data_IF_955391085052
#
_entry.id   IF_955391085052
#
_cell.length_a   1.000
_cell.length_b   1.000
_cell.length_c   1.000
_cell.angle_alpha   90.00
_cell.angle_beta   90.00
_cell.angle_gamma   90.00
#
_symmetry.space_group_name_H-M   'P 1'
#
loop_
_entity.id
_entity.type
_entity.pdbx_description
1 polymer ?
#
# COMPACT_ATOMS: atom_id res chain seq x y z
N UNK A 1 -14.00 -5.93 13.13
CA UNK A 1 -12.87 -5.49 13.66
C UNK A 1 -13.33 -3.68 14.05
N UNK A 2 -13.10 -3.07 15.25
CA UNK A 2 -13.26 -1.62 15.27
C UNK A 2 -11.90 -1.30 15.89
N UNK A 3 -11.49 -0.16 14.98
CA UNK A 3 -10.51 0.34 15.02
C UNK A 3 -10.17 1.16 16.49
N UNK A 4 -9.14 1.28 17.11
CA UNK A 4 -9.30 2.56 18.09
C UNK A 4 -8.89 3.61 17.92
N UNK A 5 -9.93 4.61 17.59
CA UNK A 5 -9.33 5.78 16.96
C UNK A 5 -8.15 6.66 17.17
N UNK A 6 -7.49 6.09 18.93
CA UNK A 6 -6.76 6.93 19.39
C UNK A 6 -5.25 6.62 19.05
N UNK A 7 -5.21 6.01 18.09
CA UNK A 7 -3.53 4.98 17.40
C UNK A 7 -2.92 6.22 16.69
N UNK A 8 -3.79 6.89 15.50
CA UNK A 8 -3.57 7.47 14.53
C UNK A 8 -3.95 8.96 14.41
N UNK A 9 -3.29 10.15 14.05
CA UNK A 9 -3.70 11.77 13.49
C UNK A 9 -4.21 11.70 12.42
N UNK A 10 -5.41 11.96 12.59
CA UNK A 10 -6.81 11.98 11.02
C UNK A 10 -7.73 12.62 11.67
N UNK A 11 -7.86 14.05 10.45
CA UNK A 11 -9.63 14.56 10.80
C UNK A 11 -10.36 13.89 10.52
N UNK A 12 -11.67 13.97 11.41
CA UNK A 12 -12.83 13.26 12.17
C UNK A 12 -13.78 12.65 10.17
N UNK A 13 -13.68 13.85 9.35
CA UNK A 13 -14.15 13.67 8.19
C UNK A 13 -13.04 12.70 7.19
N UNK A 14 -12.08 12.49 7.21
CA UNK A 14 -11.07 12.11 6.92
C UNK A 14 -11.88 10.57 5.80
N UNK A 15 -11.48 9.99 4.70
CA UNK A 15 -12.14 9.30 4.00
C UNK A 15 -11.05 7.84 4.77
N UNK A 16 -9.90 8.33 4.96
CA UNK A 16 -9.23 7.14 5.26
C UNK A 16 -9.74 6.40 6.59
N UNK A 17 -11.01 7.15 7.41
CA UNK A 17 -11.47 6.47 8.64
C UNK A 17 -11.74 5.67 8.00
N UNK A 18 -12.29 5.44 7.31
CA UNK A 18 -12.97 4.51 6.20
C UNK A 18 -12.74 3.01 5.94
N UNK A 19 -11.48 3.23 5.83
CA UNK A 19 -10.70 2.41 4.76
C UNK A 19 -11.38 0.87 5.81
N UNK A 20 -11.34 0.24 4.59
CA UNK A 20 -11.53 -1.41 5.62
C UNK A 20 -9.81 -1.91 5.57
N UNK A 21 -9.61 -3.09 6.94
CA UNK A 21 -8.22 -3.34 7.18
C UNK A 21 -7.85 -4.36 5.70
N UNK A 22 -8.33 -4.87 5.70
CA UNK A 22 -7.53 -5.46 3.73
C UNK A 22 -8.73 -4.53 2.51
N UNK A 23 -7.58 -3.92 1.89
CA UNK A 23 -7.72 -3.50 0.15
C UNK A 23 -7.43 -4.05 -0.88
N UNK A 24 -7.93 -4.82 -1.78
CA UNK A 24 -7.69 -5.43 -2.83
C UNK A 24 -6.78 -4.48 -3.94
N UNK A 25 -5.54 -5.27 -3.93
CA UNK A 25 -5.15 -4.60 -4.97
C UNK A 25 -5.06 -5.30 -6.39
N UNK A 26 -5.07 -4.22 -7.13
CA UNK A 26 -5.69 -4.68 -8.59
C UNK A 26 -4.56 -5.33 -9.80
N UNK A 27 -3.43 -5.34 -9.44
CA UNK A 27 -2.25 -5.46 -10.01
C UNK A 27 -2.27 -6.50 -11.19
N UNK A 28 -3.20 -7.68 -10.30
CA UNK A 28 -2.82 -9.11 -11.18
C UNK A 28 -3.70 -9.28 -12.16
N UNK A 29 -4.76 -7.87 -11.81
CA UNK A 29 -5.67 -8.12 -13.25
C UNK A 29 -5.25 -7.43 -14.31
N UNK A 30 -3.93 -7.31 -14.51
CA UNK A 30 -3.16 -6.48 -15.52
C UNK A 30 -2.20 -7.46 -16.14
N UNK A 31 -2.17 -8.73 -15.22
CA UNK A 31 -1.10 -9.98 -16.30
C UNK A 31 -1.75 -10.26 -17.50
N UNK A 32 -1.39 -9.99 -18.71
CA UNK A 32 -1.50 -10.29 -20.06
C UNK A 32 -1.84 -11.94 -20.62
N UNK A 33 -0.59 -12.61 -20.25
CA UNK A 33 -0.74 -14.04 -20.00
C UNK A 33 -1.87 -14.58 -19.58
N UNK A 34 -2.80 -13.85 -18.59
CA UNK A 34 -4.22 -14.56 -17.79
C UNK A 34 -5.41 -13.91 -19.02
N UNK A 35 -6.24 -15.18 -19.46
CA UNK A 35 -7.43 -14.44 -19.73
C UNK A 35 -7.94 -13.33 -19.69
N UNK A 36 -8.78 -12.78 -20.41
CA UNK A 36 -9.59 -11.60 -19.63
C UNK A 36 -10.69 -11.86 -19.30
N UNK A 37 -11.11 -12.75 -19.58
CA UNK A 37 -12.28 -13.40 -18.92
C UNK A 37 -12.45 -13.90 -17.69
N UNK A 38 -10.64 -14.71 -17.64
CA UNK A 38 -10.45 -15.19 -15.80
C UNK A 38 -10.07 -13.85 -15.06
N UNK A 39 -9.93 -12.65 -15.89
CA UNK A 39 -9.49 -11.73 -14.83
C UNK A 39 -10.47 -11.06 -14.52
N UNK A 40 -11.42 -10.72 -15.52
CA UNK A 40 -12.54 -10.26 -15.16
C UNK A 40 -13.58 -10.92 -14.29
N UNK A 41 -13.87 -12.39 -14.35
CA UNK A 41 -14.42 -13.31 -13.21
C UNK A 41 -13.93 -12.57 -11.85
N UNK A 42 -12.16 -12.57 -11.98
CA UNK A 42 -11.84 -12.15 -10.21
C UNK A 42 -11.92 -10.51 -10.40
N UNK A 43 -12.06 -10.19 -10.85
CA UNK A 43 -12.47 -8.55 -10.30
C UNK A 43 -14.21 -8.58 -9.48
N UNK A 44 -14.85 -9.30 -10.43
CA UNK A 44 -16.42 -9.61 -10.47
C UNK A 44 -16.27 -10.07 -8.49
N UNK A 45 -15.17 -10.86 -8.27
CA UNK A 45 -15.21 -11.76 -7.24
C UNK A 45 -14.74 -11.00 -5.77
N UNK A 46 -13.72 -10.05 -6.23
CA UNK A 46 -13.49 -9.08 -5.76
C UNK A 46 -14.17 -7.71 -4.95
N UNK A 47 -15.06 -7.24 -6.33
CA UNK A 47 -16.29 -6.36 -6.15
C UNK A 47 -16.94 -6.85 -5.19
N UNK A 48 -17.71 -8.07 -4.93
CA UNK A 48 -18.67 -8.49 -4.53
C UNK A 48 -18.50 -8.57 -2.69
N UNK A 49 -17.00 -8.83 -2.69
CA UNK A 49 -16.05 -8.99 -0.92
C UNK A 49 -15.38 -7.76 -0.79
N UNK A 50 -14.99 -7.00 -1.38
CA UNK A 50 -14.23 -5.82 -0.69
C UNK A 50 -14.34 -4.48 -1.13
N UNK A 51 -14.85 -3.59 -0.11
CA UNK A 51 -15.47 -2.39 -0.12
C UNK A 51 -14.55 -1.41 -1.01
N UNK A 52 -12.85 -1.84 -0.90
CA UNK A 52 -11.86 -1.05 -1.25
C UNK A 52 -10.94 -1.75 -2.25
N UNK A 53 -10.69 -1.25 -3.38
CA UNK A 53 -9.63 -1.57 -4.45
C UNK A 53 -8.39 -0.91 -4.54
N UNK A 54 -7.26 -0.64 -4.76
CA UNK A 54 -6.02 -0.32 -4.84
C UNK A 54 -5.42 -0.44 -6.41
N UNK A 55 -5.21 0.19 -7.34
CA UNK A 55 -4.94 0.24 -8.75
C UNK A 55 -3.93 1.64 -9.50
N UNK A 56 -3.47 1.41 -10.69
CA UNK A 56 -3.01 2.31 -11.29
C UNK A 56 -3.16 1.63 -12.47
N UNK A 57 -2.88 3.32 -13.62
CA UNK A 57 -2.80 3.24 -14.97
C UNK A 57 -1.51 2.27 -15.49
N UNK A 58 -0.53 1.97 -14.33
CA UNK A 58 0.54 1.72 -14.72
C UNK A 58 0.70 -0.02 -14.85
N UNK A 59 -0.62 -0.64 -14.88
CA UNK A 59 -0.56 -1.82 -14.21
C UNK A 59 -1.32 -2.54 -15.34
N UNK A 60 -0.49 -2.85 -16.66
CA UNK A 60 -1.06 -3.39 -17.76
C UNK A 60 -2.26 -2.84 -18.28
N UNK A 61 -3.08 -4.04 -18.18
CA UNK A 61 -4.81 -3.83 -18.98
C UNK A 61 -5.07 -3.85 -17.82
N UNK A 62 -4.83 -3.43 -16.23
CA UNK A 62 -5.76 -3.67 -15.22
C UNK A 62 -7.24 -2.49 -15.77
N UNK A 63 -7.01 -1.43 -16.03
CA UNK A 63 -7.81 -0.38 -16.30
C UNK A 63 -8.96 -0.90 -17.14
N UNK A 64 -8.71 -1.87 -18.09
CA UNK A 64 -9.67 -2.11 -19.16
C UNK A 64 -10.80 -3.54 -18.26
N UNK A 65 -10.37 -4.30 -17.60
CA UNK A 65 -10.30 -4.79 -16.60
C UNK A 65 -11.88 -4.39 -15.88
N UNK A 66 -11.17 -3.49 -15.05
CA UNK A 66 -11.99 -2.60 -14.02
C UNK A 66 -12.67 -2.04 -14.77
N UNK A 67 -12.70 -1.05 -16.20
CA UNK A 67 -14.03 -0.74 -16.64
C UNK A 67 -14.84 -1.37 -17.14
N UNK A 68 -14.73 -2.67 -17.38
CA UNK A 68 -15.74 -3.48 -18.01
C UNK A 68 -16.56 -3.91 -16.64
N UNK A 69 -16.01 -4.33 -15.85
CA UNK A 69 -16.27 -4.75 -14.10
C UNK A 69 -17.47 -3.69 -13.76
N UNK A 70 -16.69 -2.48 -13.80
CA UNK A 70 -18.00 -1.15 -12.87
C UNK A 70 -19.03 -0.81 -13.91
N UNK A 71 -18.66 -1.21 -15.33
CA UNK A 71 -19.83 -0.86 -16.55
C UNK A 71 -21.06 -2.11 -16.17
N UNK A 72 -20.62 -3.12 -15.74
CA UNK A 72 -21.60 -4.38 -15.36
C UNK A 72 -22.00 -4.50 -13.97
N UNK A 73 -21.54 -3.77 -13.13
CA UNK A 73 -21.95 -3.42 -11.73
C UNK A 73 -22.15 -2.05 -11.49
N UNK A 74 -22.41 -0.71 -11.81
CA UNK A 74 -23.11 0.11 -11.38
C UNK A 74 -23.05 0.59 -9.96
N UNK A 75 -24.13 0.18 -9.52
CA UNK A 75 -24.20 -0.35 -7.82
C UNK A 75 -23.21 -0.89 -6.71
N UNK A 76 -22.20 -1.12 -7.32
CA UNK A 76 -20.76 -2.18 -6.47
C UNK A 76 -19.45 -1.58 -6.95
N UNK A 77 -19.19 -0.79 -7.59
CA UNK A 77 -18.06 0.26 -7.39
C UNK A 77 -17.68 0.20 -6.18
N UNK A 78 -16.33 -0.23 -5.75
CA UNK A 78 -15.70 -0.24 -4.76
C UNK A 78 -15.11 1.14 -4.87
N UNK A 79 -14.41 1.77 -3.78
CA UNK A 79 -13.74 2.77 -3.62
C UNK A 79 -12.71 2.48 -4.00
N UNK A 80 -11.91 3.50 -4.69
CA UNK A 80 -10.62 3.38 -4.90
C UNK A 80 -9.41 4.31 -4.55
N UNK A 81 -8.26 3.64 -4.62
CA UNK A 81 -6.88 3.98 -4.23
C UNK A 81 -5.99 4.15 -5.24
N UNK A 82 -5.97 5.07 -5.85
CA UNK A 82 -5.05 5.39 -7.08
C UNK A 82 -3.37 5.73 -7.41
N UNK A 83 -3.11 5.22 -7.76
CA UNK A 83 -1.13 5.24 -7.95
C UNK A 83 -1.06 6.50 -8.94
N UNK A 84 -0.76 7.62 -8.01
CA UNK A 84 -0.57 8.88 -8.82
C UNK A 84 0.98 9.15 -9.00
N UNK A 85 1.84 9.42 -10.14
CA UNK A 85 3.17 9.63 -10.16
C UNK A 85 3.44 10.51 -11.11
N UNK A 86 4.35 11.90 -10.71
CA UNK A 86 4.87 12.88 -11.89
C UNK A 86 5.91 13.41 -11.53
N UNK A 87 6.54 14.33 -12.32
CA UNK A 87 7.63 15.02 -12.28
C UNK A 87 6.86 16.41 -12.05
N UNK A 88 5.58 16.90 -12.52
CA UNK A 88 4.65 17.95 -12.36
C UNK A 88 3.36 18.10 -11.90
N UNK A 89 2.93 19.00 -11.09
CA UNK A 89 1.08 18.80 -11.07
C UNK A 89 0.60 18.67 -12.33
N UNK A 90 0.49 19.23 -13.86
CA UNK A 90 -0.46 18.61 -14.68
C UNK A 90 -0.25 17.00 -15.39
N UNK A 91 1.07 16.74 -14.66
CA UNK A 91 1.23 15.39 -14.87
C UNK A 91 0.16 14.10 -14.36
N UNK A 92 0.31 14.71 -12.31
CA UNK A 92 -0.73 14.22 -11.59
C UNK A 92 -2.39 14.40 -12.06
N UNK A 93 -2.91 15.66 -12.75
CA UNK A 93 -3.86 16.20 -12.92
C UNK A 93 -4.59 15.29 -14.04
N UNK A 94 -3.37 15.50 -15.67
CA UNK A 94 -3.64 14.18 -16.57
C UNK A 94 -3.89 12.75 -16.02
N UNK A 95 -3.10 12.11 -14.98
CA UNK A 95 -3.51 11.17 -14.84
C UNK A 95 -4.98 11.04 -14.11
N UNK A 96 -5.12 11.46 -13.31
CA UNK A 96 -6.35 11.93 -12.45
C UNK A 96 -7.87 11.65 -13.66
N UNK A 97 -7.63 12.66 -14.78
CA UNK A 97 -8.62 12.69 -15.59
C UNK A 97 -8.73 11.25 -16.51
N UNK A 98 -7.78 10.55 -16.54
CA UNK A 98 -7.66 9.55 -17.70
C UNK A 98 -8.07 8.07 -16.62
N UNK A 99 -7.76 8.62 -15.69
CA UNK A 99 -8.04 7.24 -14.60
C UNK A 99 -9.62 7.72 -14.32
N UNK A 100 -9.99 8.42 -13.99
CA UNK A 100 -11.70 8.94 -13.69
C UNK A 100 -12.71 8.86 -15.25
N UNK A 101 -12.22 9.18 -16.37
CA UNK A 101 -12.63 9.02 -17.94
C UNK A 101 -12.74 7.59 -17.93
N UNK A 102 -11.41 6.92 -18.09
CA UNK A 102 -11.18 5.57 -18.15
C UNK A 102 -12.23 4.55 -17.32
N UNK A 103 -12.52 4.67 -16.35
CA UNK A 103 -13.05 3.51 -14.97
C UNK A 103 -14.90 4.31 -15.14
N UNK A 104 -15.08 5.49 -15.73
CA UNK A 104 -16.53 6.25 -15.47
C UNK A 104 -16.78 6.15 -14.05
N UNK A 105 -15.92 6.93 -12.90
CA UNK A 105 -16.20 7.47 -11.86
C UNK A 105 -15.81 9.06 -11.65
N UNK A 106 -16.46 9.30 -10.96
CA UNK A 106 -16.15 10.70 -10.63
C UNK A 106 -15.37 11.52 -9.32
N UNK A 107 -14.81 10.55 -8.82
CA UNK A 107 -14.10 10.70 -7.64
C UNK A 107 -12.95 9.92 -7.47
N UNK A 108 -11.68 9.73 -7.31
CA UNK A 108 -10.87 8.84 -6.69
C UNK A 108 -10.97 9.17 -5.15
N UNK A 109 -10.92 7.87 -4.50
CA UNK A 109 -11.27 8.24 -3.32
C UNK A 109 -9.64 8.36 -2.54
N UNK A 110 -9.01 8.10 -2.89
CA UNK A 110 -7.38 8.23 -2.46
C UNK A 110 -6.42 8.59 -3.24
N UNK A 111 -5.85 9.50 -3.71
CA UNK A 111 -4.67 9.40 -4.41
C UNK A 111 -3.39 8.97 -3.87
N UNK A 112 -2.88 7.65 -3.85
CA UNK A 112 -1.73 7.85 -3.59
C UNK A 112 -0.39 8.41 -4.44
N UNK A 113 0.27 9.16 -4.02
CA UNK A 113 0.75 10.45 -4.62
C UNK A 113 2.35 9.69 -4.58
N UNK A 114 2.77 9.54 -5.68
CA UNK A 114 4.46 9.23 -5.93
C UNK A 114 4.86 10.64 -6.32
N UNK A 115 5.94 11.42 -5.73
CA UNK A 115 6.29 12.63 -6.42
C UNK A 115 8.18 12.55 -6.28
N UNK A 116 8.21 12.91 -7.62
CA UNK A 116 9.74 12.84 -8.22
C UNK A 116 10.23 13.59 -8.86
N UNK A 117 11.58 14.42 -9.33
CA UNK A 117 11.87 15.36 -9.89
C UNK A 117 11.76 16.67 -9.06
N UNK A 118 11.38 17.96 -10.11
CA UNK A 118 11.03 19.29 -9.74
C UNK A 118 9.49 19.23 -9.16
N UNK A 119 8.92 17.92 -9.52
CA UNK A 119 7.68 18.30 -7.94
C UNK A 119 8.02 17.86 -7.00
N UNK A 120 9.18 16.98 -6.37
CA UNK A 120 8.96 16.71 -4.86
C UNK A 120 9.80 18.16 -4.52
N UNK A 121 10.83 18.51 -5.19
CA UNK A 121 11.68 19.77 -4.61
C UNK A 121 10.57 21.02 -4.60
N UNK A 122 9.70 21.41 -5.35
CA UNK A 122 8.76 22.16 -4.74
C UNK A 122 7.53 21.57 -3.45
N UNK A 123 7.39 20.21 -4.04
CA UNK A 123 6.33 19.75 -2.82
C UNK A 123 6.93 20.08 -1.27
N UNK A 124 8.43 19.57 -1.05
CA UNK A 124 9.48 20.32 0.30
C UNK A 124 9.42 21.32 0.21
N UNK A 125 9.18 21.99 -0.70
CA UNK A 125 9.22 23.71 -0.43
C UNK A 125 8.37 24.04 -0.28
N UNK A 126 7.27 23.45 0.12
CA UNK A 126 6.06 24.09 0.52
C UNK A 126 5.19 25.30 -0.99
N UNK A 127 5.63 24.58 -2.55
CA UNK A 127 4.97 25.60 -3.30
C UNK A 127 4.41 25.43 -4.05
N UNK A 128 3.89 25.47 -5.00
CA UNK A 128 2.79 25.48 -5.95
C UNK A 128 2.11 24.09 -6.18
N UNK A 129 2.41 23.46 -5.76
CA UNK A 129 2.68 22.09 -5.79
C UNK A 129 1.57 21.89 -4.55
N UNK A 130 1.58 22.34 -3.51
CA UNK A 130 0.17 22.15 -2.60
C UNK A 130 -0.70 22.68 -2.41
N UNK A 131 -0.56 23.76 -3.38
CA UNK A 131 -1.62 24.73 -3.60
C UNK A 131 -2.45 24.08 -4.30
N UNK A 132 -2.53 23.63 -5.77
CA UNK A 132 -2.91 22.68 -6.91
C UNK A 132 -3.14 20.92 -6.33
N UNK A 133 -2.37 20.96 -5.19
CA UNK A 133 -3.23 19.50 -4.64
C UNK A 133 -4.33 20.16 -3.88
N UNK A 134 -4.43 20.96 -3.15
CA UNK A 134 -5.89 21.28 -2.35
C UNK A 134 -6.75 21.51 -3.55
N UNK A 135 -6.46 22.55 -4.46
CA UNK A 135 -7.41 22.54 -5.77
C UNK A 135 -8.13 21.26 -6.02
N UNK A 136 -7.42 20.45 -6.47
CA UNK A 136 -8.05 19.26 -6.57
C UNK A 136 -8.63 18.49 -5.82
N UNK A 137 -8.28 18.82 -4.03
CA UNK A 137 -9.12 18.25 -3.46
C UNK A 137 -10.80 18.98 -3.48
N UNK A 138 -10.40 20.45 -3.31
CA UNK A 138 -11.27 21.01 -3.39
C UNK A 138 -12.83 20.92 -4.28
N UNK A 139 -11.88 20.55 -5.64
CA UNK A 139 -13.01 20.82 -7.00
C UNK A 139 -13.48 18.83 -6.34
N UNK A 140 -12.90 18.10 -5.50
CA UNK A 140 -13.94 17.05 -5.29
C UNK A 140 -12.89 15.84 -6.43
N UNK A 141 -12.43 15.50 -7.12
CA UNK A 141 -11.56 15.45 -7.83
C UNK A 141 -10.71 14.03 -6.70
N UNK A 142 -10.42 14.26 -5.81
CA UNK A 142 -9.44 13.22 -5.13
C UNK A 142 -9.78 13.37 -3.48
N UNK A 143 -10.63 12.91 -2.95
CA UNK A 143 -10.95 12.77 -1.22
C UNK A 143 -9.98 12.85 -0.43
N UNK A 144 -8.55 12.39 -0.61
CA UNK A 144 -7.72 12.51 0.32
C UNK A 144 -6.43 12.11 -0.60
N UNK A 145 -5.39 12.38 -0.10
CA UNK A 145 -3.82 12.27 -0.76
C UNK A 145 -2.94 11.00 0.73
N UNK A 146 -1.99 10.42 0.14
CA UNK A 146 -1.12 9.82 0.91
C UNK A 146 0.31 9.57 -0.52
N UNK A 147 0.79 9.69 0.68
CA UNK A 147 2.36 10.09 -0.24
C UNK A 147 2.96 8.01 0.07
N UNK A 148 3.22 8.04 -1.09
CA UNK A 148 3.99 6.54 -1.70
C UNK A 148 5.55 6.91 -1.36
N UNK A 149 5.93 6.18 -0.49
CA UNK A 149 7.53 5.98 0.15
C UNK A 149 8.11 4.87 -0.26
N UNK A 150 9.48 5.11 -1.04
CA UNK A 150 10.54 4.00 -1.64
C UNK A 150 11.77 4.31 -0.74
N UNK A 151 12.47 3.10 -0.88
CA UNK A 151 13.70 3.59 -0.26
C UNK A 151 14.35 4.78 -0.37
N UNK A 152 14.34 4.50 -1.48
CA UNK A 152 14.75 6.09 -2.05
C UNK A 152 14.53 7.48 -2.22
N UNK A 153 13.28 7.19 -1.66
CA UNK A 153 12.38 9.06 -1.69
C UNK A 153 12.06 9.11 0.02
N UNK A 154 12.25 8.01 1.03
CA UNK A 154 12.42 8.34 1.99
C UNK A 154 12.65 9.70 2.54
N UNK A 155 13.82 10.44 2.18
CA UNK A 155 14.34 11.50 2.29
C UNK A 155 12.70 12.89 1.80
N UNK A 156 12.33 12.37 0.83
CA UNK A 156 11.35 13.16 0.76
C UNK A 156 10.59 13.29 1.84
N UNK A 157 9.30 12.44 1.92
CA UNK A 157 8.37 11.99 2.95
C UNK A 157 9.37 12.52 4.78
N UNK A 158 10.25 12.21 4.81
CA UNK A 158 10.72 13.01 6.12
C UNK A 158 10.78 14.26 6.32
N UNK A 159 11.49 15.09 5.38
CA UNK A 159 11.37 16.23 4.77
C UNK A 159 10.14 17.25 4.86
N UNK A 160 8.82 16.22 4.57
CA UNK A 160 7.88 16.88 4.58
C UNK A 160 7.62 16.94 5.76
N UNK A 161 7.65 15.55 6.82
CA UNK A 161 6.72 15.64 7.77
C UNK A 161 7.76 16.77 8.72
N UNK A 162 8.75 16.41 8.92
CA UNK A 162 9.68 17.82 9.80
C UNK A 162 9.06 19.45 9.45
N UNK A 163 8.98 19.58 8.00
CA UNK A 163 8.58 21.14 7.04
C UNK A 163 7.28 20.98 7.78
N UNK A 164 6.20 19.88 7.70
CA UNK A 164 5.17 20.39 8.88
C UNK A 164 4.00 20.77 7.46
N UNK A 165 4.82 21.64 6.47
CA UNK A 165 3.72 21.97 5.43
C UNK A 165 3.28 20.84 4.61
N UNK A 166 2.04 21.00 4.10
CA UNK A 166 1.30 20.49 3.33
C UNK A 166 0.60 19.22 4.28
N UNK A 167 0.46 19.01 5.90
CA UNK A 167 -0.11 17.89 6.30
C UNK A 167 -1.07 17.80 6.43
N UNK A 168 -2.10 19.01 6.13
CA UNK A 168 -3.57 19.20 5.40
C UNK A 168 -3.77 18.52 4.40
N UNK A 169 -2.76 18.46 3.71
CA UNK A 169 -3.13 17.71 2.18
C UNK A 169 -2.70 16.38 1.79
N UNK A 170 -1.82 15.92 2.66
CA UNK A 170 -0.94 14.67 2.92
C UNK A 170 -1.50 13.99 4.18
N UNK A 171 -2.60 12.85 4.04
CA UNK A 171 -3.59 12.50 5.66
C UNK A 171 -2.18 11.20 5.75
N UNK A 172 -1.52 10.87 4.81
CA UNK A 172 -0.99 9.63 5.58
C UNK A 172 0.23 8.76 4.35
N UNK A 173 0.92 7.93 4.99
CA UNK A 173 1.82 7.21 4.03
C UNK A 173 1.81 5.93 3.65
N UNK A 174 2.28 5.85 2.77
CA UNK A 174 1.72 4.38 1.79
C UNK A 174 3.47 3.80 1.21
N UNK A 175 3.87 2.57 1.96
CA UNK A 175 4.76 1.87 1.84
C UNK A 175 5.02 0.45 2.08
N UNK A 176 5.75 -0.37 1.32
CA UNK A 176 5.84 -1.92 1.48
C UNK A 176 6.54 -1.76 3.11
N UNK A 177 5.42 -2.61 3.72
CA UNK A 177 5.71 -2.53 5.01
C UNK A 177 4.91 -4.26 5.55
N UNK A 178 5.68 -5.22 5.13
CA UNK A 178 5.41 -6.76 5.62
C UNK A 178 6.76 -7.26 6.18
N UNK A 179 6.42 -8.41 7.13
CA UNK A 179 7.58 -8.88 7.54
C UNK A 179 9.28 -9.09 7.06
N UNK A 180 8.98 -9.07 5.64
CA UNK A 180 9.94 -9.22 4.75
C UNK A 180 10.93 -8.19 4.31
N UNK A 181 9.81 -7.00 4.19
CA UNK A 181 9.89 -5.34 3.62
C UNK A 181 9.48 -4.42 4.46
N UNK A 182 10.24 -3.23 4.78
CA UNK A 182 10.11 -1.74 5.09
C UNK A 182 10.33 -1.23 4.67
N UNK A 183 10.11 -0.37 3.71
CA UNK A 183 10.59 0.80 2.28
C UNK A 183 10.94 1.97 3.41
N UNK A 184 9.86 2.62 4.50
CA UNK A 184 10.33 3.29 5.16
C UNK A 184 12.02 3.10 5.66
N UNK A 185 12.32 4.44 5.80
CA UNK A 185 13.79 4.03 6.65
C UNK A 185 13.39 3.94 7.79
N UNK A 186 14.84 3.80 8.90
CA UNK A 186 14.63 3.90 10.24
C UNK A 186 14.05 5.21 10.43
N UNK A 187 14.85 6.15 10.06
CA UNK A 187 14.51 7.68 10.75
C UNK A 187 12.81 8.08 10.68
N UNK A 188 12.98 7.70 9.13
CA UNK A 188 11.62 8.30 8.88
C UNK A 188 9.52 7.32 9.36
N UNK A 189 10.61 5.67 9.49
CA UNK A 189 9.65 4.96 10.09
C UNK A 189 9.57 5.36 11.65
N UNK A 190 10.47 6.33 12.37
CA UNK A 190 10.46 6.59 13.69
C UNK A 190 9.50 7.31 13.61
N UNK A 191 9.96 8.08 12.70
CA UNK A 191 9.32 10.03 12.82
C UNK A 191 7.46 9.98 12.55
N UNK A 192 6.73 8.83 11.47
CA UNK A 192 5.70 8.57 11.34
C UNK A 192 4.83 7.99 12.55
N UNK A 193 5.71 7.01 13.09
CA UNK A 193 4.78 6.59 14.64
C UNK A 193 4.71 7.68 15.71
N UNK A 194 5.64 8.16 15.55
CA UNK A 194 5.82 9.47 16.67
C UNK A 194 4.78 10.50 16.32
N UNK A 195 4.29 10.82 15.33
CA UNK A 195 3.49 11.64 15.10
C UNK A 195 2.16 11.48 14.84
N UNK A 196 2.01 10.08 14.24
CA UNK A 196 0.65 8.96 14.47
C UNK A 196 0.16 9.11 13.31
N UNK A 197 0.70 9.07 12.38
CA UNK A 197 0.32 9.45 10.56
C UNK A 197 -0.05 8.09 10.38
N UNK A 198 -1.31 8.00 9.75
CA UNK A 198 -1.53 6.76 8.71
C UNK A 198 -0.11 5.55 8.38
N UNK A 199 -0.85 4.64 8.46
CA UNK A 199 0.35 3.74 7.56
C UNK A 199 -0.21 2.87 6.70
N UNK A 200 -0.65 2.78 5.21
CA UNK A 200 -1.20 1.81 3.84
C UNK A 200 -0.03 1.12 3.62
N UNK A 201 0.03 0.02 4.60
CA UNK A 201 0.76 -1.31 4.29
C UNK A 201 0.32 -1.94 2.70
N UNK A 202 1.45 -1.48 1.60
CA UNK A 202 1.92 -2.39 0.54
C UNK A 202 2.31 -3.45 0.85
N UNK A 203 1.91 -4.38 -0.25
CA UNK A 203 2.50 -6.31 -0.70
C UNK A 203 2.34 -6.62 0.64
N UNK A 204 0.89 -6.92 1.25
CA UNK A 204 1.07 -7.37 2.45
C UNK A 204 2.28 -8.95 2.82
N UNK A 205 2.13 -9.49 1.62
CA UNK A 205 2.56 -11.29 1.80
C UNK A 205 4.24 -11.12 1.14
N UNK A 206 4.44 -9.95 0.98
CA UNK A 206 6.56 -9.99 0.50
C UNK A 206 6.48 -10.45 -0.66
N UNK A 207 5.64 -10.79 -1.64
CA UNK A 207 5.67 -11.68 -2.93
C UNK A 207 5.54 -13.43 -2.61
N UNK A 208 5.04 -13.73 -1.72
CA UNK A 208 4.70 -15.44 -1.63
C UNK A 208 5.63 -15.70 -0.01
N UNK A 209 4.74 -17.28 -0.06
CA UNK A 209 5.38 -17.96 1.20
C UNK A 209 7.11 -18.14 1.12
N UNK A 210 7.34 -17.64 2.81
CA UNK A 210 8.80 -17.17 3.15
C UNK A 210 9.51 -18.66 3.04
N UNK A 211 8.85 -19.67 3.10
CA UNK A 211 9.53 -21.15 2.97
C UNK A 211 10.20 -21.22 1.43
N UNK A 212 9.32 -20.87 0.19
CA UNK A 212 9.68 -20.72 -0.82
C UNK A 212 10.59 -19.99 -1.37
N UNK A 213 10.97 -19.01 -0.37
CA UNK A 213 11.70 -17.54 -1.16
C UNK A 213 13.24 -17.84 -0.54
N UNK A 214 13.09 -18.69 0.58
CA UNK A 214 14.34 -19.16 1.70
C UNK A 214 14.95 -20.13 0.70
N UNK A 215 14.03 -21.09 0.49
CA UNK A 215 14.31 -22.34 -0.95
C UNK A 215 15.14 -21.94 -1.92
N UNK A 216 15.19 -20.97 -2.39
CA UNK A 216 15.77 -20.32 -3.89
C UNK A 216 17.23 -20.29 -3.59
N UNK A 217 17.97 -21.09 -4.73
CA UNK A 217 19.18 -20.79 -4.71
C UNK A 217 20.07 -19.34 -4.72
N UNK A 218 20.84 -19.19 -3.45
CA UNK A 218 21.26 -18.62 -2.83
C UNK A 218 22.13 -17.18 -3.90
N UNK A 219 21.86 -16.22 -4.54
CA UNK A 219 22.47 -15.13 -5.07
C UNK A 219 22.74 -13.71 -4.39
N UNK A 220 23.83 -13.42 -4.58
CA UNK A 220 23.89 -11.60 -4.14
C UNK A 220 23.03 -10.87 -4.33
N UNK A 221 22.69 -10.99 -5.53
CA UNK A 221 21.75 -9.88 -5.63
C UNK A 221 19.62 -10.14 -5.34
N UNK A 222 19.76 -11.11 -4.63
CA UNK A 222 18.33 -11.98 -4.50
C UNK A 222 18.48 -11.48 -2.60
N UNK A 223 18.24 -10.55 -2.75
CA UNK A 223 18.00 -10.08 -1.38
C UNK A 223 16.70 -10.67 -0.63
N UNK A 224 15.08 -10.91 -1.25
CA UNK A 224 14.59 -11.52 -0.47
C UNK A 224 15.30 -12.67 -0.68
N UNK A 225 15.35 -13.66 -0.83
CA UNK A 225 15.93 -14.70 -1.04
C UNK A 225 16.88 -14.54 0.19
N UNK A 226 17.86 -14.29 0.74
CA UNK A 226 18.55 -13.76 2.52
C UNK A 226 17.46 -13.33 3.37
N UNK A 227 16.57 -12.38 3.35
CA UNK A 227 15.79 -11.68 3.86
C UNK A 227 14.90 -12.96 4.12
N UNK A 228 13.98 -13.98 3.60
CA UNK A 228 13.87 -14.94 4.06
C UNK A 228 13.89 -16.13 4.68
N UNK A 229 15.46 -16.77 4.59
CA UNK A 229 16.16 -17.23 5.33
C UNK A 229 16.50 -16.93 6.83
N UNK A 230 16.49 -15.54 6.85
CA UNK A 230 16.60 -14.09 8.40
C UNK A 230 15.85 -14.64 8.68
N UNK A 231 14.41 -14.66 8.13
CA UNK A 231 13.32 -14.50 8.74
C UNK A 231 12.45 -15.99 8.95
N UNK A 232 12.49 -16.74 8.36
CA UNK A 232 12.42 -18.68 8.42
C UNK A 232 12.04 -18.77 10.08
N UNK A 233 13.30 -18.83 10.64
CA UNK A 233 13.24 -18.93 12.43
C UNK A 233 12.19 -18.65 12.79
N UNK A 234 12.05 -17.08 13.03
CA UNK A 234 10.79 -16.32 13.60
C UNK A 234 9.89 -16.75 13.19
N UNK A 235 9.22 -17.14 11.82
CA UNK A 235 8.07 -17.86 11.39
C UNK A 235 7.79 -19.05 12.15
N UNK A 236 8.89 -19.79 12.01
CA UNK A 236 8.99 -21.07 12.74
C UNK A 236 8.50 -21.08 14.01
N UNK A 237 8.11 -20.18 14.46
CA UNK A 237 7.85 -19.86 16.31
C UNK A 237 6.66 -19.21 16.52
N UNK A 238 5.89 -19.24 15.06
CA UNK A 238 4.38 -18.84 15.29
C UNK A 238 3.18 -19.96 15.20
N UNK A 239 2.28 -19.75 16.12
CA UNK A 239 0.99 -20.38 16.12
C UNK A 239 0.23 -20.19 14.44
N UNK A 240 0.82 -19.19 14.07
CA UNK A 240 -0.13 -18.47 12.85
C UNK A 240 -0.63 -20.10 11.71
N UNK A 241 -1.27 -20.29 10.99
CA UNK A 241 -2.01 -20.89 10.22
C UNK A 241 -1.37 -21.55 8.87
N UNK A 242 -0.48 -20.09 8.65
CA UNK A 242 0.27 -20.00 7.52
C UNK A 242 0.77 -18.57 7.27
N UNK A 243 1.30 -18.52 5.88
CA UNK A 243 2.34 -16.68 5.52
C UNK A 243 1.31 -15.77 5.84
N UNK A 244 0.28 -16.22 4.97
CA UNK A 244 -0.60 -14.57 4.86
C UNK A 244 -1.67 -14.92 6.95
N UNK A 245 -1.83 -15.38 7.03
CA UNK A 245 -1.80 -15.24 8.42
C UNK A 245 -1.48 -14.36 9.24
N UNK A 246 0.32 -14.98 9.25
CA UNK A 246 1.08 -15.01 10.10
C UNK A 246 1.51 -13.11 9.17
N UNK A 247 1.95 -12.78 7.94
CA UNK A 247 1.91 -11.38 7.37
C UNK A 247 0.77 -10.39 8.16
N UNK A 248 -0.65 -10.99 7.59
CA UNK A 248 -1.82 -9.73 8.15
C UNK A 248 -1.59 -9.40 9.27
N UNK A 249 -1.51 -10.81 10.43
CA UNK A 249 -1.74 -10.64 11.67
C UNK A 249 -0.45 -9.29 12.15
N UNK A 250 0.88 -9.87 11.78
CA UNK A 250 1.84 -8.24 12.23
C UNK A 250 1.61 -7.50 11.57
N UNK A 251 1.31 -7.06 10.45
CA UNK A 251 1.30 -5.80 9.84
C UNK A 251 -0.26 -4.99 10.61
N UNK A 252 -1.25 -5.86 10.75
CA UNK A 252 -2.14 -4.87 11.09
C UNK A 252 -2.25 -4.96 12.62
N UNK A 253 -1.15 -5.15 13.18
CA UNK A 253 -0.87 -5.75 14.79
C UNK A 253 0.02 -4.08 14.85
N UNK A 254 0.75 -3.47 13.82
CA UNK A 254 1.60 -2.48 14.07
C UNK A 254 1.04 -1.00 14.52
N UNK A 255 1.15 -0.46 15.19
CA UNK A 255 0.84 1.53 15.35
C UNK A 255 0.65 1.68 14.03
N UNK A 256 -0.33 2.87 13.98
CA UNK A 256 -0.41 3.49 12.76
C UNK A 256 -1.19 2.81 11.65
N UNK A 257 -0.88 1.57 11.34
CA UNK A 257 -1.11 0.58 10.30
C UNK A 257 -2.57 0.51 9.95
N UNK A 258 -3.20 1.27 9.24
CA UNK A 258 -4.66 1.48 9.20
C UNK A 258 -5.42 0.26 8.26
N UNK A 259 -4.62 0.02 6.88
CA UNK A 259 -5.26 -1.18 6.20
C UNK A 259 -3.68 -2.02 5.76
N UNK A 260 -3.62 -2.64 4.83
CA UNK A 260 -2.99 -3.69 4.29
C UNK A 260 -3.85 -4.13 3.03
N UNK A 261 -2.39 -3.50 1.73
CA UNK A 261 -2.68 -4.04 0.22
C UNK A 261 -2.39 -5.13 -0.16
N UNK A 262 -3.17 -6.32 -0.36
CA UNK A 262 -2.96 -7.85 -0.99
C UNK A 262 -3.38 -7.25 -2.44
N UNK A 263 -2.56 -7.52 -2.99
CA UNK A 263 -2.73 -8.64 -4.67
C UNK A 263 -3.11 -9.76 -4.63
N UNK A 264 -4.36 -10.43 -5.08
CA UNK A 264 -4.74 -12.06 -5.21
C UNK A 264 -4.74 -12.19 -7.07
N UNK A 265 -4.31 -13.41 -7.58
CA UNK A 265 -4.88 -13.44 -8.79
C UNK A 265 -6.10 -14.64 -8.72
N UNK A 266 -6.18 -15.38 -7.64
CA UNK A 266 -7.52 -16.61 -7.76
C UNK A 266 -8.45 -15.85 -5.97
N UNK A 267 -9.62 -16.51 -6.90
CA UNK A 267 -10.33 -16.20 -5.47
C UNK A 267 -9.96 -17.13 -4.77
N UNK A 268 -9.35 -18.14 -4.36
CA UNK A 268 -8.73 -18.95 -3.10
C UNK A 268 -7.97 -17.80 -2.11
N UNK A 269 -7.16 -17.52 -2.82
CA UNK A 269 -5.94 -16.60 -2.26
C UNK A 269 -6.26 -15.02 -1.84
N UNK A 270 -7.81 -14.85 -2.29
CA UNK A 270 -8.64 -13.62 -1.30
C UNK A 270 -9.17 -14.20 -0.63
N UNK A 271 -9.91 -15.65 -0.51
CA UNK A 271 -10.57 -15.95 0.78
C UNK A 271 -9.67 -15.79 1.88
N UNK A 272 -8.22 -16.39 1.23
CA UNK A 272 -7.36 -16.67 2.36
C UNK A 272 -7.37 -15.31 3.14
N UNK A 273 -6.76 -14.03 2.56
CA UNK A 273 -7.02 -12.56 3.28
C UNK A 273 -8.31 -12.42 4.22
N UNK A 274 -9.43 -12.33 3.22
CA UNK A 274 -10.38 -11.98 4.30
C UNK A 274 -11.01 -13.34 5.35
N UNK A 275 -10.27 -14.61 5.10
CA UNK A 275 -10.66 -15.39 6.36
C UNK A 275 -9.55 -14.64 7.62
N UNK A 276 -8.33 -14.49 7.44
CA UNK A 276 -7.78 -13.41 8.88
C UNK A 276 -8.49 -13.04 9.40
N UNK A 277 -9.32 -11.91 8.14
CA UNK A 277 -10.19 -10.82 9.28
C UNK A 277 -11.32 -11.28 10.15
N UNK A 278 -11.79 -12.41 9.71
CA UNK A 278 -12.84 -12.90 10.75
C UNK A 278 -12.50 -13.43 11.76
N UNK A 279 -11.62 -13.96 12.22
CA UNK A 279 -10.37 -14.01 13.43
C UNK A 279 -10.87 -13.11 14.12
N UNK A 280 -11.41 -14.06 15.34
CA UNK A 280 -10.57 -12.52 16.69
C UNK A 280 -9.48 -12.66 17.11
N UNK A 281 -8.50 -11.86 16.75
CA UNK A 281 -7.76 -11.69 16.68
C UNK A 281 -7.02 -11.39 17.94
N UNK A 282 -5.95 -12.15 18.47
CA UNK A 282 -5.21 -12.52 19.35
C UNK A 282 -4.12 -11.60 19.07
N UNK A 283 -3.95 -10.76 20.35
CA UNK A 283 -2.35 -9.47 19.62
C UNK A 283 -1.51 -10.41 18.73
N UNK A 284 -0.97 -10.27 18.21
CA UNK A 284 0.47 -10.83 17.62
C UNK A 284 1.63 -10.63 18.22
N UNK A 285 2.12 -11.75 18.65
CA UNK A 285 3.24 -11.91 19.15
C UNK A 285 4.27 -10.89 19.56
N UNK A 286 3.99 -9.98 20.68
CA UNK A 286 5.12 -8.75 20.69
C UNK A 286 6.64 -9.40 20.66
N UNK A 287 6.85 -10.78 21.37
CA UNK A 287 8.11 -11.43 21.09
C UNK A 287 8.81 -11.20 19.11
N UNK A 288 8.03 -11.72 18.86
CA UNK A 288 8.23 -11.91 17.06
C UNK A 288 8.15 -10.83 16.43
N UNK A 289 7.09 -9.81 17.18
CA UNK A 289 7.10 -8.14 16.31
C UNK A 289 8.40 -8.21 16.91
N UNK A 290 9.16 -7.65 18.16
CA UNK A 290 10.73 -7.45 18.48
C UNK A 290 11.85 -8.25 17.49
N UNK A 291 11.28 -8.98 17.24
CA UNK A 291 12.89 -10.10 16.20
C UNK A 291 12.21 -9.53 15.19
N UNK A 292 11.09 -9.19 14.35
CA UNK A 292 11.10 -8.96 13.17
C UNK A 292 11.31 -7.44 12.64
N UNK A 293 11.34 -6.57 13.53
CA UNK A 293 11.49 -5.38 13.63
C UNK A 293 13.03 -4.98 13.94
N UNK A 294 13.57 -5.96 14.61
CA UNK A 294 14.91 -5.97 14.49
C UNK A 294 15.40 -6.26 13.20
N UNK A 295 15.39 -6.96 12.64
CA UNK A 295 15.47 -7.29 11.62
C UNK A 295 15.60 -6.36 10.14
N UNK A 296 13.88 -6.00 10.42
CA UNK A 296 14.05 -4.46 9.15
C UNK A 296 14.73 -3.73 9.65
N UNK A 297 15.68 -3.48 10.97
CA UNK A 297 16.18 -2.42 11.44
C UNK A 297 17.56 -2.55 10.66
N UNK A 298 18.15 -3.91 10.65
CA UNK A 298 19.64 -4.45 9.83
C UNK A 298 19.26 -4.07 8.97
N UNK A 299 18.16 -4.79 8.39
CA UNK A 299 18.35 -4.43 6.87
C UNK A 299 18.36 -3.12 6.04
N UNK A 300 17.97 -1.96 6.67
CA UNK A 300 17.70 -0.66 6.84
C UNK A 300 19.04 0.05 6.88
N UNK A 301 19.94 -0.70 7.65
CA UNK A 301 21.34 -0.28 7.85
C UNK A 301 22.13 -1.06 7.17
N UNK A 302 22.02 -1.78 6.49
CA UNK A 302 22.63 -2.81 5.65
C UNK A 302 22.95 -2.06 4.42
N UNK A 303 22.07 -1.19 3.44
CA UNK A 303 22.25 -0.43 2.38
C UNK A 303 21.47 -1.45 0.89
N UNK A 304 21.69 -2.57 1.51
CA UNK A 304 20.71 -3.62 0.60
C UNK A 304 19.09 -3.01 0.00
N UNK A 305 18.69 -1.72 0.48
CA UNK A 305 17.60 -1.31 0.24
C UNK A 305 17.06 -0.88 -0.81
N UNK A 306 17.90 -0.65 -2.26
CA UNK A 306 17.91 -0.78 -3.39
C UNK A 306 17.20 -1.40 -3.76
N UNK A 307 15.52 -1.71 -3.58
CA UNK A 307 14.96 -2.73 -4.63
C UNK A 307 14.98 -2.19 -5.89
N UNK A 308 14.80 -3.52 -6.78
CA UNK A 308 15.09 -3.18 -8.32
C UNK A 308 13.87 -2.41 -8.51
N UNK A 309 14.01 -1.75 -9.79
CA UNK A 309 13.03 -0.94 -10.17
C UNK A 309 11.53 -1.62 -10.31
N UNK A 310 12.05 -2.70 -11.07
CA UNK A 310 10.58 -3.42 -10.95
C UNK A 310 9.84 -3.58 -9.55
N UNK A 311 10.24 -3.33 -8.28
CA UNK A 311 9.11 -3.57 -7.03
C UNK A 311 8.61 -1.91 -7.45
N UNK A 312 8.56 -1.34 -8.19
CA UNK A 312 7.66 -0.10 -8.12
C UNK A 312 6.08 -0.30 -8.63
#
# INVERSE_FOLDING_TARGET
>A
MKRNPSQVDLPVESILNRLDPYVFGSMSLGHEDVPFETRLSMARYAMERCGWFHTSHKYGSTMDVLAQAFREWPMRIPKCIFKLSGDSLDEVRRQIDLQLEKLGVEQISIGQLHVGGALAADFNAGGKCLDGLRAIKEEGLVGAFTLEVHPWTSHIALDHLRGGQGRDIIEGYSFYFNPLQRYALNDLFALVLETRRPILSIRTVGGGPVEKQAARPERPEDFMQKRSAELLPVYAQSDCANWVDFSMNFVLSQPGVICTIGSCSTPAHLDDYLAVLKQERPSFNPSLTRKILALQTKWSDEKDVHAPEWSM
#
